data_IF_098213273680
#
_entry.id   IF_098213273680
#
_cell.length_a   1.000
_cell.length_b   1.000
_cell.length_c   1.000
_cell.angle_alpha   90.00
_cell.angle_beta   90.00
_cell.angle_gamma   90.00
#
_symmetry.space_group_name_H-M   'P 1'
#
loop_
_entity.id
_entity.type
_entity.pdbx_description
1 polymer ?
#
# COMPACT_ATOMS: atom_id res chain seq x y z
N UNK A 1 -21.34 4.19 16.53
CA UNK A 1 -20.81 3.53 15.05
C UNK A 1 -19.70 2.73 15.48
N UNK A 2 -18.99 1.62 14.91
CA UNK A 2 -17.63 0.92 14.92
C UNK A 2 -17.66 0.62 13.69
N UNK A 3 -19.00 0.09 12.85
CA UNK A 3 -18.52 -0.36 11.42
C UNK A 3 -18.06 0.61 10.57
N UNK A 4 -17.85 1.61 10.20
CA UNK A 4 -16.74 2.73 9.60
C UNK A 4 -15.52 2.21 9.64
N UNK A 5 -14.95 2.21 10.83
CA UNK A 5 -13.47 2.18 11.36
C UNK A 5 -13.19 0.17 11.08
N UNK A 6 -14.18 -0.78 11.62
CA UNK A 6 -13.81 -1.99 10.85
C UNK A 6 -14.12 -2.09 9.74
N UNK A 7 -14.69 -1.56 8.61
CA UNK A 7 -14.87 -1.57 7.35
C UNK A 7 -13.08 -1.07 6.29
N UNK A 8 -12.81 -0.26 7.56
CA UNK A 8 -11.73 0.98 6.89
C UNK A 8 -10.45 -0.08 7.35
N UNK A 9 -10.56 -0.90 8.53
CA UNK A 9 -9.75 -1.70 8.55
C UNK A 9 -9.44 -3.59 7.75
N UNK A 10 -10.55 -3.94 7.63
CA UNK A 10 -10.52 -4.68 6.84
C UNK A 10 -10.12 -4.56 5.20
N UNK A 11 -10.41 -3.27 4.66
CA UNK A 11 -10.00 -2.80 3.87
C UNK A 11 -8.44 -2.78 3.86
N UNK A 12 -7.61 -2.36 4.57
CA UNK A 12 -6.52 -1.99 4.87
C UNK A 12 -5.66 -3.47 4.64
N UNK A 13 -6.25 -4.45 5.74
CA UNK A 13 -6.13 -5.44 5.36
C UNK A 13 -5.92 -6.37 4.33
N UNK A 14 -6.79 -6.47 3.83
CA UNK A 14 -6.54 -6.67 2.03
C UNK A 14 -5.74 -5.82 1.22
N UNK A 15 -5.70 -4.90 1.46
CA UNK A 15 -4.76 -4.12 0.57
C UNK A 15 -3.33 -4.22 0.83
N UNK A 16 -3.41 -4.50 2.43
CA UNK A 16 -1.84 -5.12 2.47
C UNK A 16 -1.39 -6.80 2.27
N UNK A 17 -2.62 -7.12 1.79
CA UNK A 17 -2.42 -9.03 1.25
C UNK A 17 -2.10 -8.90 -0.19
N UNK A 18 -3.08 -7.66 -0.80
CA UNK A 18 -2.99 -7.57 -2.78
C UNK A 18 -1.26 -7.02 -2.65
N UNK A 19 -0.59 -6.33 -1.93
CA UNK A 19 0.09 -5.05 -2.15
C UNK A 19 1.83 -6.26 -1.98
N UNK A 20 1.71 -7.23 -0.87
CA UNK A 20 2.47 -8.66 -0.48
C UNK A 20 2.08 -9.48 -1.61
N UNK A 21 1.52 -9.53 -2.61
CA UNK A 21 1.27 -10.91 -3.94
C UNK A 21 1.34 -9.73 -4.94
N UNK A 22 2.22 -8.67 -4.77
CA UNK A 22 2.09 -7.96 -5.77
C UNK A 22 1.36 -7.77 -6.98
N UNK A 23 -0.25 -7.72 -6.22
CA UNK A 23 -1.25 -7.13 -7.00
C UNK A 23 -1.69 -5.81 -6.84
N UNK A 24 -0.87 -4.94 -8.13
CA UNK A 24 -1.21 -3.91 -7.81
C UNK A 24 -2.22 -3.33 -7.90
N UNK A 25 -3.19 -4.09 -9.00
CA UNK A 25 -4.39 -3.66 -9.73
C UNK A 25 -5.42 -3.61 -8.48
N UNK A 26 -5.83 -4.92 -7.70
CA UNK A 26 -6.29 -5.04 -6.66
C UNK A 26 -5.85 -4.35 -5.44
N UNK A 27 -4.85 -3.97 -5.09
CA UNK A 27 -4.22 -3.22 -3.87
C UNK A 27 -5.09 -1.39 -4.54
N UNK A 28 -4.90 -1.27 -5.41
CA UNK A 28 -5.47 0.15 -5.99
C UNK A 28 -7.18 0.29 -6.16
N UNK A 29 -7.43 -0.86 -6.24
CA UNK A 29 -8.97 -0.93 -5.74
C UNK A 29 -9.32 -0.23 -4.27
N UNK A 30 -8.36 -1.50 -3.74
CA UNK A 30 -8.55 -0.97 -2.56
C UNK A 30 -8.60 0.37 -1.74
N UNK A 31 -7.32 0.75 -2.47
CA UNK A 31 -7.22 2.06 -2.16
C UNK A 31 -8.44 2.97 -2.54
N UNK A 32 -9.24 2.63 -3.57
CA UNK A 32 -9.87 3.76 -4.44
C UNK A 32 -11.31 3.08 -3.05
N UNK A 33 -11.40 2.22 -2.64
CA UNK A 33 -12.61 1.79 -1.91
C UNK A 33 -12.20 2.43 -0.45
N UNK A 34 -11.13 2.78 0.00
CA UNK A 34 -10.62 3.35 1.30
C UNK A 34 -10.88 5.05 1.43
N UNK A 35 -10.79 5.90 0.03
CA UNK A 35 -10.59 6.69 0.01
C UNK A 35 -12.32 7.28 -0.22
N UNK A 36 -13.58 6.35 -0.87
CA UNK A 36 -14.67 6.66 -1.01
C UNK A 36 -15.32 6.69 0.62
N UNK A 37 -14.89 5.39 1.15
CA UNK A 37 -15.36 5.75 2.30
C UNK A 37 -15.05 6.96 3.54
N UNK A 38 -13.16 6.96 3.89
CA UNK A 38 -12.98 8.80 4.01
C UNK A 38 -14.07 9.74 3.65
N UNK A 39 -14.19 9.78 2.38
CA UNK A 39 -14.92 11.08 2.13
C UNK A 39 -16.39 10.74 2.52
N UNK A 40 -17.07 9.78 2.85
CA UNK A 40 -18.34 9.63 3.10
C UNK A 40 -18.83 9.59 4.65
N UNK A 41 -17.54 9.91 5.31
CA UNK A 41 -17.17 9.98 6.79
C UNK A 41 -17.81 11.55 7.18
N UNK A 42 -19.06 11.43 7.85
CA UNK A 42 -19.24 12.93 8.83
C UNK A 42 -17.70 13.75 9.66
N UNK A 43 -18.42 14.54 10.22
CA UNK A 43 -17.38 15.14 11.29
C UNK A 43 -17.87 14.12 12.84
N UNK A 44 -19.05 13.97 13.05
CA UNK A 44 -19.97 13.15 13.80
C UNK A 44 -19.47 11.92 14.09
N UNK A 45 -19.00 11.32 12.97
CA UNK A 45 -18.39 9.61 12.68
C UNK A 45 -17.21 9.84 13.21
N UNK A 46 -16.11 11.01 12.61
CA UNK A 46 -15.04 11.26 12.76
C UNK A 46 -14.40 11.05 14.27
N UNK A 47 -15.47 12.31 15.18
CA UNK A 47 -15.29 12.82 16.44
C UNK A 47 -15.46 11.34 17.26
N UNK A 48 -16.61 10.53 16.76
CA UNK A 48 -17.36 9.13 17.81
C UNK A 48 -15.91 8.42 17.68
N UNK A 49 -15.05 8.05 16.38
CA UNK A 49 -13.98 7.24 16.67
C UNK A 49 -12.49 7.45 16.20
N UNK A 50 -12.38 8.49 16.72
CA UNK A 50 -11.49 9.41 16.50
C UNK A 50 -10.01 8.59 16.99
N UNK A 51 -9.93 7.76 17.90
CA UNK A 51 -8.88 7.11 18.40
C UNK A 51 -8.91 5.98 17.31
N UNK A 52 -9.23 5.58 16.72
CA UNK A 52 -9.43 4.37 15.49
C UNK A 52 -9.25 4.85 14.46
N UNK A 53 -9.45 5.63 14.12
CA UNK A 53 -9.00 6.32 12.63
C UNK A 53 -7.46 6.66 12.87
N UNK A 54 -7.09 7.45 14.18
CA UNK A 54 -5.66 8.00 13.89
C UNK A 54 -4.93 6.65 14.08
N UNK A 55 -5.37 5.38 14.74
CA UNK A 55 -4.49 4.01 14.49
C UNK A 55 -4.50 3.79 12.85
N UNK A 56 -5.69 3.82 12.18
CA UNK A 56 -5.65 3.11 10.75
C UNK A 56 -4.68 3.74 10.20
N UNK A 57 -5.30 5.39 10.33
CA UNK A 57 -4.22 6.29 9.45
C UNK A 57 -2.65 6.28 9.53
N UNK A 58 -2.22 5.77 10.97
CA UNK A 58 -1.09 5.69 11.09
C UNK A 58 0.17 4.20 10.78
N UNK A 59 -1.25 3.27 10.50
CA UNK A 59 -1.00 1.70 9.62
C UNK A 59 -1.46 2.14 8.45
N UNK A 60 -2.11 2.84 7.37
CA UNK A 60 -1.84 3.53 5.97
C UNK A 60 -0.55 3.97 5.98
N UNK A 61 -0.04 4.87 6.22
CA UNK A 61 1.38 5.78 6.03
C UNK A 61 2.40 4.85 6.10
N UNK A 62 2.42 3.63 7.47
CA UNK A 62 3.48 2.71 7.75
C UNK A 62 3.49 1.42 6.53
N UNK A 63 2.13 1.17 5.76
CA UNK A 63 2.23 0.76 4.49
C UNK A 63 2.56 1.15 3.29
N UNK A 64 2.51 2.26 3.51
CA UNK A 64 2.68 3.29 1.99
C UNK A 64 4.44 3.19 2.46
N UNK A 65 5.43 3.05 3.54
CA UNK A 65 6.52 3.42 3.45
C UNK A 65 6.95 1.95 2.91
N UNK A 66 6.61 0.88 3.59
CA UNK A 66 7.34 -0.47 3.08
C UNK A 66 6.94 -0.64 1.89
N UNK A 67 5.89 -0.17 1.08
CA UNK A 67 5.78 -0.46 -0.15
C UNK A 67 6.78 0.43 -0.95
N UNK A 68 6.64 1.60 -0.96
CA UNK A 68 7.96 2.55 -1.44
C UNK A 68 9.31 2.11 -1.30
N UNK A 69 9.31 1.66 0.08
CA UNK A 69 11.09 0.92 0.07
C UNK A 69 11.02 -0.39 -1.02
N UNK A 70 10.33 -1.51 -0.22
CA UNK A 70 10.72 -2.65 -1.20
C UNK A 70 10.59 -2.22 -2.88
N UNK A 71 9.53 -1.27 -3.43
CA UNK A 71 9.70 -0.78 -4.90
C UNK A 71 10.85 -0.39 -5.63
N UNK A 72 11.64 0.24 -4.24
CA UNK A 72 12.80 0.93 -4.54
C UNK A 72 13.82 0.16 -4.74
N UNK A 73 14.14 -0.75 -4.01
CA UNK A 73 14.55 -1.83 -3.62
C UNK A 73 14.75 -2.85 -4.96
N UNK A 74 13.64 -3.36 -5.18
CA UNK A 74 13.51 -4.23 -7.04
C UNK A 74 13.54 -3.40 -7.46
N UNK A 75 13.52 -1.71 -7.97
CA UNK A 75 14.01 -0.60 -9.14
C UNK A 75 15.98 -1.35 -8.81
N UNK A 76 16.44 -1.10 -7.91
CA UNK A 76 18.16 -1.40 -7.65
C UNK A 76 18.65 -2.96 -8.19
N UNK A 77 17.93 -3.70 -7.90
CA UNK A 77 17.83 -4.99 -8.54
C UNK A 77 17.93 -5.27 -10.13
N UNK A 78 16.85 -4.34 -10.60
CA UNK A 78 16.33 -4.73 -11.92
C UNK A 78 17.45 -4.00 -12.84
N UNK A 79 18.07 -2.56 -12.26
CA UNK A 79 19.12 -1.96 -12.53
C UNK A 79 20.76 -2.94 -12.33
N UNK A 80 21.19 -3.63 -11.37
CA UNK A 80 22.62 -4.25 -11.28
C UNK A 80 22.12 -5.41 -12.51
N UNK A 81 21.12 -6.03 -12.52
CA UNK A 81 20.59 -7.16 -13.40
C UNK A 81 20.60 -6.57 -14.88
N UNK A 82 20.32 -5.89 -15.16
CA UNK A 82 20.32 -4.90 -16.55
C UNK A 82 22.01 -4.63 -16.71
N UNK A 83 23.11 -4.30 -15.79
CA UNK A 83 23.94 -3.99 -15.96
C UNK A 83 25.50 -5.04 -16.35
N UNK A 84 24.79 -6.41 -15.70
CA UNK A 84 25.27 -7.39 -15.41
C UNK A 84 25.13 -8.47 -16.62
N UNK A 85 23.66 -7.89 -17.57
CA UNK A 85 23.59 -8.89 -18.54
C UNK A 85 24.22 -7.87 -19.70
N UNK A 86 24.55 -6.41 -19.58
CA UNK A 86 25.54 -5.90 -20.48
C UNK A 86 26.82 -6.26 -20.77
N UNK A 87 27.69 -6.57 -19.54
CA UNK A 87 28.54 -7.43 -19.30
C UNK A 87 28.94 -8.59 -19.67
N UNK A 88 27.80 -9.63 -19.82
CA UNK A 88 28.10 -10.56 -20.38
C UNK A 88 28.32 -10.95 -21.43
N UNK A 89 26.83 -10.03 -22.42
CA UNK A 89 26.94 -10.17 -23.91
C UNK A 89 28.44 -9.36 -24.15
N UNK A 90 28.96 -8.29 -23.96
CA UNK A 90 30.36 -7.96 -23.82
C UNK A 90 31.10 -8.96 -24.45
N UNK A 91 31.60 -9.63 -23.14
CA UNK A 91 32.33 -10.99 -23.06
C UNK A 91 32.05 -12.18 -23.81
N UNK A 92 30.90 -12.43 -23.90
CA UNK A 92 30.62 -13.69 -25.17
C UNK A 92 30.83 -13.07 -26.88
N UNK A 93 31.40 -11.73 -27.32
CA UNK A 93 31.98 -11.51 -27.90
C UNK A 93 33.55 -11.93 -28.31
#
# INVERSE_FOLDING_TARGET
MQANTDKLAELLDAMEVALKNSNQIEAQDYLNEIDQLLRSLTKEDLAAEEQSFTLLNKRLIEISIVYTSHRDDMKKQLFQFKSNSKKLSAYSK
#
